data_IF_470270048430
#
_entry.id   IF_470270048430
#
_cell.length_a   1.000
_cell.length_b   1.000
_cell.length_c   1.000
_cell.angle_alpha   90.00
_cell.angle_beta   90.00
_cell.angle_gamma   90.00
#
_symmetry.space_group_name_H-M   'P 1'
#
loop_
_entity.id
_entity.type
_entity.pdbx_description
1 polymer ?
2 non-polymer ?
3 non-polymer ?
4 non-polymer ?
5 water ?
#
# COMPACT_ATOMS: atom_id res chain seq x y z
N UNK A 24 13.23 -14.65 -20.21
CA UNK A 24 14.37 -15.50 -19.85
C UNK A 24 14.09 -16.30 -18.59
N UNK A 25 12.81 -16.39 -18.25
CA UNK A 25 12.29 -17.04 -17.07
C UNK A 25 11.82 -18.46 -17.45
N UNK A 26 11.58 -19.32 -16.45
CA UNK A 26 10.86 -20.58 -16.67
C UNK A 26 9.41 -20.29 -17.00
N UNK A 27 8.61 -21.28 -17.45
CA UNK A 27 7.17 -20.93 -17.56
C UNK A 27 6.57 -20.81 -16.20
N UNK A 28 7.06 -21.61 -15.25
CA UNK A 28 6.52 -21.48 -13.91
C UNK A 28 6.63 -20.04 -13.45
N UNK A 29 7.75 -19.39 -13.79
CA UNK A 29 7.95 -18.00 -13.41
C UNK A 29 7.11 -17.07 -14.27
N UNK A 30 7.02 -17.35 -15.59
CA UNK A 30 6.20 -16.52 -16.46
C UNK A 30 4.73 -16.64 -16.11
N UNK A 31 4.29 -17.84 -15.73
CA UNK A 31 2.89 -18.03 -15.36
C UNK A 31 2.57 -17.37 -14.03
N UNK A 32 3.55 -17.34 -13.13
CA UNK A 32 3.37 -16.68 -11.84
C UNK A 32 3.23 -15.17 -12.03
N UNK A 33 4.06 -14.57 -12.87
CA UNK A 33 3.92 -13.14 -13.15
C UNK A 33 2.59 -12.86 -13.84
N UNK A 34 2.22 -13.68 -14.83
CA UNK A 34 0.95 -13.49 -15.52
C UNK A 34 -0.21 -13.55 -14.53
N UNK A 35 -0.18 -14.48 -13.59
CA UNK A 35 -1.28 -14.57 -12.62
C UNK A 35 -1.35 -13.33 -11.73
N UNK A 36 -0.19 -12.86 -11.25
CA UNK A 36 -0.15 -11.65 -10.43
C UNK A 36 -0.64 -10.43 -11.21
N UNK A 37 -0.16 -10.27 -12.45
CA UNK A 37 -0.55 -9.13 -13.27
C UNK A 37 -2.03 -9.16 -13.58
N UNK A 38 -2.57 -10.36 -13.83
CA UNK A 38 -4.01 -10.54 -13.98
C UNK A 38 -4.74 -10.12 -12.72
N UNK A 39 -4.31 -10.62 -11.56
CA UNK A 39 -4.93 -10.24 -10.30
C UNK A 39 -4.89 -8.73 -10.10
N UNK A 40 -3.76 -8.10 -10.40
CA UNK A 40 -3.62 -6.65 -10.25
C UNK A 40 -4.58 -5.89 -11.17
N UNK A 41 -4.61 -6.27 -12.45
CA UNK A 41 -5.52 -5.65 -13.42
C UNK A 41 -6.98 -5.77 -12.98
N UNK A 42 -7.36 -6.93 -12.46
CA UNK A 42 -8.75 -7.14 -12.09
C UNK A 42 -9.17 -6.35 -10.85
N UNK A 43 -8.22 -5.96 -9.99
CA UNK A 43 -8.61 -5.53 -8.65
C UNK A 43 -8.02 -4.17 -8.23
N UNK A 44 -7.30 -3.48 -9.11
CA UNK A 44 -6.73 -2.17 -8.80
C UNK A 44 -7.39 -1.17 -9.76
N UNK A 45 -8.37 -0.47 -9.20
CA UNK A 45 -9.12 0.63 -9.82
C UNK A 45 -8.19 1.84 -9.84
N UNK A 46 -7.36 1.92 -10.88
CA UNK A 46 -6.28 2.92 -10.88
C UNK A 46 -6.81 4.34 -11.11
N UNK A 47 -8.02 4.48 -11.65
CA UNK A 47 -8.67 5.78 -11.80
C UNK A 47 -9.59 6.09 -10.63
N UNK A 48 -9.75 5.16 -9.68
CA UNK A 48 -10.58 5.36 -8.49
C UNK A 48 -12.03 5.67 -8.87
N UNK A 49 -12.49 5.15 -10.01
CA UNK A 49 -13.80 5.50 -10.53
C UNK A 49 -14.92 5.04 -9.60
N UNK A 50 -14.71 3.95 -8.87
CA UNK A 50 -15.76 3.40 -8.03
C UNK A 50 -15.60 3.79 -6.57
N UNK A 51 -14.70 4.72 -6.26
CA UNK A 51 -14.58 5.26 -4.91
C UNK A 51 -15.58 6.39 -4.79
N UNK A 52 -16.67 6.16 -4.06
CA UNK A 52 -17.76 7.12 -4.02
C UNK A 52 -18.31 7.17 -2.60
N UNK A 53 -19.19 8.15 -2.35
CA UNK A 53 -19.92 8.26 -1.08
C UNK A 53 -18.98 8.35 0.12
N UNK A 54 -17.84 9.00 -0.05
CA UNK A 54 -16.90 9.16 1.04
C UNK A 54 -17.23 10.43 1.81
N UNK A 55 -16.83 10.44 3.08
CA UNK A 55 -16.94 11.65 3.87
C UNK A 55 -15.86 12.66 3.47
N UNK A 56 -16.12 13.93 3.80
CA UNK A 56 -15.22 15.03 3.53
C UNK A 56 -15.11 15.92 4.77
N UNK A 57 -13.99 16.62 4.94
CA UNK A 57 -13.85 17.50 6.11
C UNK A 57 -14.97 18.54 6.14
N UNK A 58 -15.50 18.76 7.34
CA UNK A 58 -16.63 19.65 7.55
C UNK A 58 -16.47 21.01 6.92
N UNK A 59 -17.58 21.59 6.47
CA UNK A 59 -17.58 22.91 5.83
C UNK A 59 -18.11 23.97 6.80
N UNK A 90 1.07 15.55 12.43
CA UNK A 90 2.38 15.77 11.85
C UNK A 90 2.29 16.42 10.47
N UNK A 91 2.47 15.61 9.42
CA UNK A 91 2.41 16.11 8.04
C UNK A 91 0.96 16.15 7.54
N UNK A 92 0.64 17.19 6.78
CA UNK A 92 -0.73 17.40 6.29
C UNK A 92 -0.78 17.34 4.76
N UNK A 93 -1.95 17.01 4.24
CA UNK A 93 -2.20 17.03 2.81
C UNK A 93 -3.42 17.92 2.53
N UNK A 94 -3.35 18.62 1.42
CA UNK A 94 -4.55 19.20 0.84
C UNK A 94 -5.24 18.15 -0.03
N UNK A 95 -6.51 18.41 -0.31
CA UNK A 95 -7.35 17.50 -1.05
C UNK A 95 -8.04 18.26 -2.17
N UNK A 96 -7.92 17.77 -3.40
CA UNK A 96 -8.57 18.36 -4.56
C UNK A 96 -9.49 17.33 -5.20
N UNK A 97 -10.71 17.77 -5.56
CA UNK A 97 -11.73 16.94 -6.18
C UNK A 97 -12.15 17.58 -7.49
N UNK A 98 -11.85 16.92 -8.60
CA UNK A 98 -12.21 17.42 -9.91
C UNK A 98 -13.54 16.81 -10.30
N UNK A 99 -14.53 17.65 -10.57
CA UNK A 99 -15.84 17.15 -10.93
C UNK A 99 -15.91 16.77 -12.39
N UNK A 100 -16.80 15.82 -12.70
CA UNK A 100 -17.01 15.43 -14.09
C UNK A 100 -17.41 16.60 -14.98
N UNK A 101 -17.97 17.67 -14.40
CA UNK A 101 -18.36 18.85 -15.15
C UNK A 101 -17.23 19.85 -15.33
N UNK A 102 -16.06 19.57 -14.76
CA UNK A 102 -14.95 20.50 -14.82
C UNK A 102 -14.82 21.41 -13.62
N UNK A 103 -15.76 21.36 -12.68
CA UNK A 103 -15.59 22.09 -11.43
C UNK A 103 -14.49 21.44 -10.60
N UNK A 104 -13.87 22.25 -9.74
CA UNK A 104 -12.87 21.76 -8.80
C UNK A 104 -13.15 22.30 -7.41
N UNK A 105 -13.23 21.39 -6.42
CA UNK A 105 -13.16 21.74 -5.01
C UNK A 105 -11.73 21.48 -4.50
N UNK A 106 -11.18 22.41 -3.72
CA UNK A 106 -9.90 22.22 -3.02
C UNK A 106 -10.08 22.49 -1.53
N UNK A 107 -9.50 21.60 -0.73
CA UNK A 107 -9.50 21.73 0.72
C UNK A 107 -8.06 21.92 1.18
N UNK A 108 -7.80 23.07 1.85
CA UNK A 108 -6.52 23.27 2.53
C UNK A 108 -6.71 23.07 4.01
N UNK A 109 -5.89 22.23 4.64
CA UNK A 109 -6.13 21.81 6.02
C UNK A 109 -5.89 22.93 7.01
N UNK A 110 -6.36 22.78 8.24
CA UNK A 110 -6.14 23.80 9.27
C UNK A 110 -4.74 23.68 9.88
N UNK A 111 -4.45 24.58 10.81
CA UNK A 111 -3.24 24.52 11.62
C UNK A 111 -3.57 23.94 12.99
N UNK A 112 -2.51 23.53 13.70
CA UNK A 112 -2.71 23.02 15.05
C UNK A 112 -2.99 24.18 15.99
N UNK A 113 -4.15 24.14 16.63
CA UNK A 113 -4.54 25.08 17.67
C UNK A 113 -4.92 24.33 18.95
N UNK A 114 -4.27 23.20 19.20
CA UNK A 114 -4.54 22.38 20.36
C UNK A 114 -5.96 21.89 20.47
N UNK A 115 -6.54 21.42 19.36
CA UNK A 115 -7.93 21.00 19.36
C UNK A 115 -8.16 19.90 18.36
N UNK A 116 -9.42 19.43 18.30
CA UNK A 116 -9.80 18.31 17.47
C UNK A 116 -9.69 18.59 15.98
N UNK A 117 -9.43 19.83 15.57
CA UNK A 117 -9.31 20.17 14.16
C UNK A 117 -8.30 19.29 13.44
N UNK A 118 -7.32 18.77 14.17
CA UNK A 118 -6.26 17.97 13.57
C UNK A 118 -6.78 16.67 12.98
N UNK A 119 -7.97 16.21 13.37
CA UNK A 119 -8.54 14.96 12.89
C UNK A 119 -9.57 15.16 11.79
N UNK A 120 -9.64 16.35 11.18
CA UNK A 120 -10.75 16.64 10.27
C UNK A 120 -10.72 15.75 9.03
N UNK A 121 -9.53 15.32 8.59
CA UNK A 121 -9.42 14.45 7.43
C UNK A 121 -9.50 12.96 7.72
N UNK A 122 -9.56 12.57 8.99
CA UNK A 122 -9.52 11.15 9.33
C UNK A 122 -10.72 10.39 8.78
N UNK A 123 -11.96 10.88 8.89
CA UNK A 123 -13.06 10.13 8.28
C UNK A 123 -12.88 9.92 6.79
N UNK A 124 -12.46 10.95 6.05
CA UNK A 124 -12.23 10.77 4.61
C UNK A 124 -11.15 9.73 4.35
N UNK A 125 -10.00 9.87 5.02
CA UNK A 125 -8.90 8.93 4.83
C UNK A 125 -9.28 7.51 5.23
N UNK A 126 -10.10 7.36 6.28
CA UNK A 126 -10.60 6.03 6.62
C UNK A 126 -11.41 5.44 5.48
N UNK A 127 -12.24 6.26 4.83
CA UNK A 127 -13.00 5.76 3.68
C UNK A 127 -12.09 5.43 2.50
N UNK A 128 -11.08 6.26 2.22
CA UNK A 128 -10.11 5.95 1.15
C UNK A 128 -9.34 4.67 1.47
N UNK A 129 -8.85 4.55 2.71
CA UNK A 129 -8.09 3.36 3.07
C UNK A 129 -8.95 2.11 2.95
N UNK A 130 -10.21 2.20 3.40
CA UNK A 130 -11.12 1.07 3.32
C UNK A 130 -11.34 0.63 1.89
N UNK A 131 -11.56 1.61 0.99
CA UNK A 131 -11.66 1.33 -0.43
C UNK A 131 -10.42 0.61 -0.95
N UNK A 132 -9.24 1.09 -0.55
CA UNK A 132 -8.00 0.45 -0.99
C UNK A 132 -7.88 -0.96 -0.41
N UNK A 133 -8.20 -1.13 0.87
CA UNK A 133 -8.09 -2.45 1.50
C UNK A 133 -9.02 -3.46 0.83
N UNK A 134 -10.24 -3.06 0.46
CA UNK A 134 -11.11 -3.95 -0.31
C UNK A 134 -10.43 -4.40 -1.57
N UNK A 135 -9.78 -3.49 -2.30
CA UNK A 135 -9.04 -3.89 -3.49
C UNK A 135 -7.92 -4.87 -3.18
N UNK A 136 -7.19 -4.63 -2.08
CA UNK A 136 -6.08 -5.49 -1.69
C UNK A 136 -6.59 -6.87 -1.34
N UNK A 137 -7.73 -6.94 -0.64
CA UNK A 137 -8.31 -8.23 -0.30
C UNK A 137 -8.73 -8.98 -1.56
N UNK A 138 -9.37 -8.27 -2.50
CA UNK A 138 -9.76 -8.91 -3.76
C UNK A 138 -8.55 -9.44 -4.54
N UNK A 139 -7.48 -8.64 -4.59
CA UNK A 139 -6.22 -9.06 -5.20
C UNK A 139 -5.74 -10.41 -4.66
N UNK A 140 -5.56 -10.50 -3.35
CA UNK A 140 -5.13 -11.74 -2.71
C UNK A 140 -6.04 -12.90 -3.08
N UNK A 141 -7.36 -12.67 -3.02
CA UNK A 141 -8.31 -13.77 -3.23
C UNK A 141 -8.33 -14.30 -4.66
N UNK A 142 -7.88 -13.51 -5.63
CA UNK A 142 -7.75 -13.97 -7.02
C UNK A 142 -6.58 -14.91 -7.23
N UNK A 143 -5.56 -14.85 -6.37
CA UNK A 143 -4.30 -15.55 -6.62
C UNK A 143 -4.39 -17.00 -6.14
N UNK A 144 -4.07 -17.94 -7.04
CA UNK A 144 -4.15 -19.36 -6.73
C UNK A 144 -3.37 -19.74 -5.48
N UNK A 145 -2.10 -19.31 -5.41
CA UNK A 145 -1.27 -19.65 -4.25
C UNK A 145 -1.88 -19.20 -2.94
N UNK A 146 -2.64 -18.09 -2.95
CA UNK A 146 -3.28 -17.60 -1.73
C UNK A 146 -4.58 -18.35 -1.45
N UNK A 147 -5.37 -18.59 -2.51
CA UNK A 147 -6.62 -19.31 -2.38
C UNK A 147 -6.41 -20.71 -1.82
N UNK A 148 -5.27 -21.33 -2.12
CA UNK A 148 -4.96 -22.68 -1.68
C UNK A 148 -4.62 -22.75 -0.21
N UNK A 149 -4.32 -21.61 0.42
CA UNK A 149 -3.94 -21.62 1.83
C UNK A 149 -5.18 -21.80 2.71
N UNK A 150 -5.00 -22.35 3.92
CA UNK A 150 -6.13 -22.39 4.88
C UNK A 150 -6.66 -21.00 5.15
N UNK A 151 -7.98 -20.91 5.35
CA UNK A 151 -8.64 -19.60 5.47
C UNK A 151 -8.06 -18.79 6.61
N UNK A 152 -7.70 -19.45 7.72
CA UNK A 152 -7.14 -18.71 8.85
C UNK A 152 -5.80 -18.11 8.52
N UNK A 153 -5.01 -18.77 7.67
CA UNK A 153 -3.75 -18.19 7.24
C UNK A 153 -3.97 -17.06 6.23
N UNK A 154 -4.94 -17.23 5.32
CA UNK A 154 -5.36 -16.13 4.44
C UNK A 154 -5.65 -14.88 5.25
N UNK A 155 -6.44 -15.03 6.31
CA UNK A 155 -6.81 -13.88 7.12
C UNK A 155 -5.59 -13.33 7.85
N UNK A 156 -4.75 -14.21 8.40
CA UNK A 156 -3.55 -13.75 9.09
C UNK A 156 -2.62 -13.00 8.14
N UNK A 157 -2.48 -13.48 6.90
CA UNK A 157 -1.58 -12.82 5.95
C UNK A 157 -2.13 -11.45 5.53
N UNK A 158 -3.44 -11.34 5.35
CA UNK A 158 -4.04 -10.06 4.95
C UNK A 158 -3.95 -9.06 6.10
N UNK A 159 -4.25 -9.49 7.33
CA UNK A 159 -4.05 -8.62 8.49
C UNK A 159 -2.62 -8.14 8.59
N UNK A 160 -1.66 -9.02 8.27
CA UNK A 160 -0.26 -8.64 8.37
C UNK A 160 0.19 -7.67 7.29
N UNK A 161 -0.34 -7.80 6.07
CA UNK A 161 0.21 -7.11 4.91
C UNK A 161 -0.65 -5.99 4.36
N UNK A 162 -1.89 -5.83 4.83
CA UNK A 162 -2.83 -4.92 4.16
C UNK A 162 -2.25 -3.52 4.01
N UNK A 163 -1.64 -2.99 5.08
CA UNK A 163 -1.03 -1.67 5.02
C UNK A 163 0.08 -1.61 3.98
N UNK A 164 0.94 -2.64 3.96
CA UNK A 164 2.08 -2.64 3.05
C UNK A 164 1.62 -2.69 1.61
N UNK A 165 0.63 -3.52 1.29
CA UNK A 165 0.14 -3.59 -0.08
C UNK A 165 -0.56 -2.29 -0.47
N UNK A 166 -1.30 -1.69 0.45
CA UNK A 166 -1.92 -0.39 0.17
C UNK A 166 -0.86 0.66 -0.20
N UNK A 167 0.22 0.72 0.57
CA UNK A 167 1.30 1.68 0.29
C UNK A 167 1.99 1.41 -1.03
N UNK A 168 2.21 0.13 -1.37
CA UNK A 168 2.80 -0.21 -2.67
C UNK A 168 1.90 0.26 -3.81
N UNK A 169 0.60 0.00 -3.72
CA UNK A 169 -0.32 0.51 -4.74
C UNK A 169 -0.32 2.03 -4.77
N UNK A 170 -0.34 2.70 -3.59
CA UNK A 170 -0.29 4.16 -3.61
C UNK A 170 0.98 4.70 -4.23
N UNK A 171 2.11 3.97 -4.14
CA UNK A 171 3.34 4.48 -4.77
C UNK A 171 3.19 4.59 -6.28
N UNK A 172 2.40 3.71 -6.90
CA UNK A 172 2.27 3.77 -8.36
C UNK A 172 1.44 4.97 -8.82
N UNK A 173 0.72 5.65 -7.93
CA UNK A 173 0.01 6.87 -8.29
C UNK A 173 0.65 8.09 -7.65
N UNK A 174 1.81 7.92 -7.03
CA UNK A 174 2.53 9.03 -6.40
C UNK A 174 3.29 9.81 -7.46
N UNK A 175 3.11 11.12 -7.47
CA UNK A 175 3.86 12.00 -8.37
C UNK A 175 4.96 12.64 -7.55
N UNK A 176 6.20 12.17 -7.72
CA UNK A 176 7.29 12.66 -6.88
C UNK A 176 7.68 14.09 -7.23
N UNK A 177 7.40 14.52 -8.45
CA UNK A 177 7.72 15.90 -8.84
C UNK A 177 6.80 16.89 -8.12
N UNK A 178 5.52 16.55 -7.93
CA UNK A 178 4.58 17.45 -7.28
C UNK A 178 4.22 17.04 -5.86
N UNK A 179 4.84 15.99 -5.31
CA UNK A 179 4.45 15.49 -4.01
C UNK A 179 2.96 15.21 -3.90
N UNK A 180 2.38 14.50 -4.87
CA UNK A 180 0.93 14.33 -4.96
C UNK A 180 0.54 12.89 -5.30
N UNK A 181 -0.36 12.31 -4.50
CA UNK A 181 -0.96 11.03 -4.88
C UNK A 181 -2.16 11.36 -5.75
N UNK A 182 -2.11 10.93 -6.99
CA UNK A 182 -3.08 11.30 -8.03
C UNK A 182 -4.06 10.14 -8.14
N UNK A 183 -5.21 10.27 -7.49
CA UNK A 183 -6.18 9.19 -7.39
C UNK A 183 -7.39 9.49 -8.25
N UNK A 184 -7.19 9.46 -9.56
CA UNK A 184 -8.28 9.76 -10.47
C UNK A 184 -8.72 11.21 -10.31
N UNK A 185 -9.98 11.38 -9.93
CA UNK A 185 -10.56 12.70 -9.73
C UNK A 185 -10.14 13.34 -8.41
N UNK A 186 -9.57 12.56 -7.51
CA UNK A 186 -9.05 13.05 -6.23
C UNK A 186 -7.53 13.16 -6.31
N UNK A 187 -6.99 14.23 -5.73
CA UNK A 187 -5.57 14.47 -5.63
C UNK A 187 -5.23 14.87 -4.20
N UNK A 188 -4.17 14.29 -3.65
CA UNK A 188 -3.73 14.60 -2.30
C UNK A 188 -2.31 15.12 -2.37
N UNK A 189 -2.11 16.38 -1.97
CA UNK A 189 -0.84 17.07 -2.15
C UNK A 189 -0.22 17.41 -0.81
N UNK A 190 1.02 17.00 -0.62
CA UNK A 190 1.76 17.35 0.59
C UNK A 190 1.90 18.86 0.72
N UNK A 191 1.49 19.38 1.87
CA UNK A 191 1.57 20.81 2.14
C UNK A 191 2.99 21.18 2.56
N UNK A 192 3.51 22.27 2.02
CA UNK A 192 4.85 22.76 2.37
C UNK A 192 4.94 23.10 3.86
N UNK A 197 10.69 21.06 3.43
CA UNK A 197 11.12 20.30 2.25
C UNK A 197 11.83 19.02 2.67
N UNK A 198 13.14 19.10 2.90
CA UNK A 198 13.87 17.95 3.40
C UNK A 198 13.35 17.51 4.77
N UNK A 199 12.70 18.41 5.52
CA UNK A 199 11.99 18.02 6.73
C UNK A 199 10.91 16.97 6.45
N UNK A 200 10.41 16.91 5.20
CA UNK A 200 9.41 15.92 4.83
C UNK A 200 10.01 14.52 4.80
N UNK A 201 11.17 14.35 4.15
CA UNK A 201 11.82 13.06 4.03
C UNK A 201 12.29 12.50 5.37
N UNK A 202 12.16 13.29 6.44
CA UNK A 202 12.41 12.72 7.76
C UNK A 202 11.30 11.77 8.17
N UNK A 203 10.12 11.93 7.62
CA UNK A 203 9.05 10.97 7.85
C UNK A 203 9.38 9.69 7.11
N UNK A 204 9.55 8.56 7.81
CA UNK A 204 10.01 7.34 7.11
C UNK A 204 9.10 6.88 5.98
N UNK A 205 7.77 6.90 6.15
CA UNK A 205 6.89 6.50 5.07
C UNK A 205 7.00 7.44 3.88
N UNK A 206 7.25 8.73 4.13
CA UNK A 206 7.38 9.67 3.03
C UNK A 206 8.67 9.44 2.25
N UNK A 207 9.78 9.26 2.97
CA UNK A 207 11.04 8.94 2.31
C UNK A 207 10.92 7.62 1.56
N UNK A 208 10.21 6.64 2.14
CA UNK A 208 9.97 5.38 1.42
C UNK A 208 9.32 5.64 0.06
N UNK A 209 8.24 6.45 0.01
CA UNK A 209 7.57 6.69 -1.27
C UNK A 209 8.50 7.35 -2.28
N UNK A 210 9.29 8.34 -1.85
CA UNK A 210 10.22 8.98 -2.78
C UNK A 210 11.32 8.03 -3.25
N UNK A 211 11.90 7.29 -2.32
CA UNK A 211 12.97 6.36 -2.69
C UNK A 211 12.47 5.27 -3.61
N UNK A 212 11.29 4.70 -3.32
CA UNK A 212 10.78 3.65 -4.20
C UNK A 212 10.42 4.20 -5.58
N UNK A 213 9.80 5.40 -5.63
CA UNK A 213 9.49 6.00 -6.92
C UNK A 213 10.75 6.18 -7.79
N UNK A 214 11.88 6.49 -7.17
CA UNK A 214 13.12 6.71 -7.92
C UNK A 214 13.67 5.43 -8.55
N UNK A 215 13.30 4.26 -8.03
CA UNK A 215 13.75 3.04 -8.69
C UNK A 215 13.09 2.83 -10.05
N UNK A 216 12.03 3.58 -10.38
CA UNK A 216 11.37 3.47 -11.69
C UNK A 216 11.02 2.01 -12.02
N UNK A 217 10.29 1.36 -11.12
CA UNK A 217 9.95 -0.04 -11.31
C UNK A 217 8.87 -0.24 -12.37
N UNK A 218 8.89 -1.42 -12.98
CA UNK A 218 7.85 -1.89 -13.87
C UNK A 218 6.60 -2.31 -13.09
N UNK A 219 5.46 -2.38 -13.77
CA UNK A 219 4.26 -2.92 -13.14
C UNK A 219 4.54 -4.31 -12.58
N UNK A 220 5.25 -5.13 -13.34
CA UNK A 220 5.56 -6.49 -12.92
C UNK A 220 6.38 -6.51 -11.62
N UNK A 221 7.29 -5.55 -11.45
CA UNK A 221 8.11 -5.54 -10.24
C UNK A 221 7.29 -5.11 -9.03
N UNK A 222 6.38 -4.14 -9.20
CA UNK A 222 5.49 -3.78 -8.11
C UNK A 222 4.61 -4.96 -7.70
N UNK A 223 4.07 -5.70 -8.67
CA UNK A 223 3.15 -6.75 -8.25
C UNK A 223 3.92 -7.89 -7.57
N UNK A 224 5.18 -8.13 -7.96
CA UNK A 224 5.99 -9.10 -7.23
C UNK A 224 6.31 -8.62 -5.82
N UNK A 225 6.59 -7.31 -5.66
CA UNK A 225 6.72 -6.76 -4.31
C UNK A 225 5.47 -7.02 -3.48
N UNK A 226 4.29 -6.77 -4.05
CA UNK A 226 3.05 -7.05 -3.34
C UNK A 226 2.98 -8.53 -2.92
N UNK A 227 3.32 -9.44 -3.84
CA UNK A 227 3.28 -10.86 -3.50
C UNK A 227 4.24 -11.21 -2.37
N UNK A 228 5.48 -10.69 -2.45
CA UNK A 228 6.48 -10.99 -1.43
C UNK A 228 6.00 -10.52 -0.06
N UNK A 229 5.38 -9.34 -0.03
CA UNK A 229 4.84 -8.81 1.23
C UNK A 229 3.66 -9.64 1.72
N UNK A 230 2.76 -10.00 0.81
CA UNK A 230 1.56 -10.77 1.19
C UNK A 230 1.95 -12.11 1.79
N UNK A 231 2.86 -12.82 1.15
CA UNK A 231 3.23 -14.18 1.55
C UNK A 231 4.42 -14.14 2.50
N UNK A 232 4.22 -13.44 3.62
CA UNK A 232 5.28 -13.26 4.60
C UNK A 232 5.09 -14.31 5.68
N UNK A 233 5.99 -15.28 5.79
CA UNK A 233 5.74 -16.45 6.66
C UNK A 233 5.76 -16.14 8.14
N UNK A 234 6.03 -14.90 8.52
CA UNK A 234 6.27 -14.53 9.91
C UNK A 234 5.27 -13.51 10.44
N UNK A 235 4.14 -13.35 9.77
CA UNK A 235 3.07 -12.57 10.36
C UNK A 235 2.48 -13.31 11.56
N UNK A 236 2.03 -12.59 12.57
CA UNK A 236 1.37 -13.25 13.71
C UNK A 236 0.22 -14.14 13.26
N UNK A 237 0.15 -15.32 13.84
CA UNK A 237 -0.98 -16.21 13.65
C UNK A 237 -0.89 -17.10 12.43
N UNK A 238 0.21 -17.07 11.69
CA UNK A 238 0.33 -17.95 10.53
C UNK A 238 0.65 -19.35 11.01
N UNK A 239 -0.06 -20.35 10.48
CA UNK A 239 0.24 -21.74 10.84
C UNK A 239 1.05 -22.45 9.77
N UNK A 240 0.66 -22.32 8.50
CA UNK A 240 1.39 -22.99 7.43
C UNK A 240 2.68 -22.25 7.14
N UNK A 241 3.49 -22.02 8.19
CA UNK A 241 4.72 -21.23 8.07
C UNK A 241 5.61 -21.71 6.92
N UNK A 242 5.78 -23.02 6.77
CA UNK A 242 6.74 -23.54 5.80
C UNK A 242 6.26 -23.32 4.37
N UNK A 243 4.98 -23.59 4.12
CA UNK A 243 4.42 -23.38 2.79
C UNK A 243 4.52 -21.91 2.39
N UNK A 244 4.11 -21.02 3.30
CA UNK A 244 4.16 -19.58 3.00
C UNK A 244 5.59 -19.16 2.73
N UNK A 245 6.53 -19.63 3.54
CA UNK A 245 7.94 -19.30 3.36
C UNK A 245 8.46 -19.78 2.02
N UNK A 246 8.01 -20.95 1.57
CA UNK A 246 8.43 -21.45 0.25
C UNK A 246 7.84 -20.63 -0.88
N UNK A 247 6.55 -20.29 -0.77
CA UNK A 247 5.93 -19.42 -1.77
C UNK A 247 6.64 -18.07 -1.85
N UNK A 248 6.93 -17.47 -0.70
CA UNK A 248 7.65 -16.20 -0.70
C UNK A 248 8.98 -16.32 -1.43
N UNK A 249 9.75 -17.38 -1.13
CA UNK A 249 11.03 -17.56 -1.78
C UNK A 249 10.87 -17.66 -3.29
N UNK A 250 9.82 -18.34 -3.75
CA UNK A 250 9.62 -18.47 -5.18
C UNK A 250 9.31 -17.12 -5.82
N UNK A 251 8.49 -16.30 -5.15
CA UNK A 251 8.20 -14.96 -5.70
C UNK A 251 9.47 -14.11 -5.75
N UNK A 252 10.31 -14.20 -4.72
CA UNK A 252 11.55 -13.44 -4.71
C UNK A 252 12.51 -13.91 -5.80
N UNK A 253 12.60 -15.23 -6.00
CA UNK A 253 13.46 -15.74 -7.08
C UNK A 253 12.95 -15.27 -8.43
N UNK A 254 11.63 -15.35 -8.64
CA UNK A 254 11.03 -14.84 -9.87
C UNK A 254 11.40 -13.36 -10.07
N UNK A 255 11.36 -12.56 -9.01
CA UNK A 255 11.66 -11.14 -9.16
C UNK A 255 13.14 -10.92 -9.48
N UNK A 256 14.02 -11.66 -8.78
CA UNK A 256 15.45 -11.60 -9.08
C UNK A 256 15.72 -11.96 -10.54
N UNK A 257 15.07 -13.03 -11.04
CA UNK A 257 15.29 -13.45 -12.43
C UNK A 257 14.67 -12.48 -13.43
N UNK A 258 13.49 -11.93 -13.13
CA UNK A 258 12.92 -10.90 -13.98
C UNK A 258 13.88 -9.75 -14.16
N UNK A 259 14.46 -9.26 -13.06
CA UNK A 259 15.38 -8.11 -13.14
C UNK A 259 16.63 -8.50 -13.93
N UNK A 260 17.14 -9.71 -13.73
CA UNK A 260 18.32 -10.13 -14.46
C UNK A 260 18.06 -10.19 -15.95
N UNK A 261 16.87 -10.66 -16.34
CA UNK A 261 16.56 -10.85 -17.75
C UNK A 261 16.17 -9.57 -18.45
N UNK A 262 15.60 -8.60 -17.73
CA UNK A 262 15.07 -7.42 -18.42
C UNK A 262 15.74 -6.10 -18.04
N UNK A 263 16.72 -6.10 -17.15
CA UNK A 263 17.38 -4.88 -16.70
C UNK A 263 18.89 -5.07 -16.65
N UNK A 264 19.54 -5.07 -17.81
CA UNK A 264 21.00 -5.25 -17.86
C UNK A 264 21.80 -4.00 -17.58
N UNK A 265 21.15 -2.87 -17.27
CA UNK A 265 21.88 -1.59 -17.23
C UNK A 265 22.59 -1.40 -15.89
N UNK A 266 23.80 -0.80 -15.91
CA UNK A 266 24.55 -0.57 -14.66
C UNK A 266 23.78 0.16 -13.57
N UNK A 267 22.74 0.92 -13.94
CA UNK A 267 21.93 1.60 -12.93
C UNK A 267 21.10 0.61 -12.14
N UNK A 268 20.78 -0.54 -12.73
CA UNK A 268 19.94 -1.54 -12.09
C UNK A 268 20.77 -2.64 -11.43
N UNK A 269 22.08 -2.45 -11.33
CA UNK A 269 22.87 -3.33 -10.49
C UNK A 269 22.36 -3.24 -9.07
N UNK A 270 22.22 -4.39 -8.44
CA UNK A 270 21.77 -4.50 -7.06
C UNK A 270 20.31 -4.07 -6.90
N UNK A 271 19.57 -3.88 -8.00
CA UNK A 271 18.16 -3.49 -7.89
C UNK A 271 17.37 -4.50 -7.07
N UNK A 272 17.57 -5.80 -7.36
CA UNK A 272 16.85 -6.80 -6.58
C UNK A 272 17.10 -6.64 -5.09
N UNK A 273 18.37 -6.39 -4.70
CA UNK A 273 18.69 -6.26 -3.29
C UNK A 273 18.12 -4.96 -2.71
N UNK A 274 18.12 -3.89 -3.50
CA UNK A 274 17.49 -2.64 -3.08
C UNK A 274 16.01 -2.85 -2.78
N UNK A 275 15.30 -3.53 -3.68
CA UNK A 275 13.87 -3.78 -3.49
C UNK A 275 13.64 -4.60 -2.23
N UNK A 276 14.46 -5.64 -2.02
CA UNK A 276 14.26 -6.47 -0.84
C UNK A 276 14.50 -5.67 0.44
N UNK A 277 15.51 -4.80 0.44
CA UNK A 277 15.75 -3.96 1.62
C UNK A 277 14.57 -3.02 1.86
N UNK A 278 13.97 -2.48 0.79
CA UNK A 278 12.81 -1.63 0.96
C UNK A 278 11.63 -2.40 1.55
N UNK A 279 11.46 -3.66 1.14
CA UNK A 279 10.35 -4.45 1.68
C UNK A 279 10.55 -4.71 3.16
N UNK A 280 11.80 -4.97 3.57
CA UNK A 280 12.08 -5.09 4.99
C UNK A 280 11.74 -3.80 5.72
N UNK A 281 12.17 -2.67 5.16
CA UNK A 281 11.88 -1.36 5.75
C UNK A 281 10.37 -1.11 5.81
N UNK A 282 9.64 -1.53 4.77
CA UNK A 282 8.20 -1.28 4.75
C UNK A 282 7.50 -2.05 5.87
N UNK A 283 7.97 -3.27 6.16
CA UNK A 283 7.39 -4.03 7.26
C UNK A 283 7.63 -3.34 8.60
N UNK A 284 8.81 -2.74 8.77
CA UNK A 284 9.10 -2.03 10.01
C UNK A 284 8.20 -0.79 10.14
N UNK A 285 8.03 -0.04 9.06
CA UNK A 285 7.13 1.12 9.05
C UNK A 285 5.69 0.69 9.36
N UNK A 286 5.26 -0.44 8.79
CA UNK A 286 3.95 -0.99 9.07
C UNK A 286 3.72 -1.14 10.58
N UNK A 287 4.72 -1.68 11.29
CA UNK A 287 4.57 -1.81 12.74
C UNK A 287 4.44 -0.45 13.41
N UNK A 288 5.25 0.54 13.02
CA UNK A 288 5.16 1.87 13.61
C UNK A 288 3.80 2.51 13.31
N UNK A 289 3.35 2.42 12.06
CA UNK A 289 2.09 3.09 11.72
C UNK A 289 0.89 2.36 12.29
N UNK A 290 0.96 1.03 12.46
CA UNK A 290 -0.11 0.32 13.14
C UNK A 290 -0.26 0.80 14.57
N UNK A 291 0.86 1.06 15.25
CA UNK A 291 0.80 1.61 16.60
C UNK A 291 0.26 3.04 16.60
N UNK A 292 0.66 3.86 15.62
CA UNK A 292 0.09 5.20 15.53
C UNK A 292 -1.42 5.14 15.37
N UNK A 293 -1.90 4.24 14.51
CA UNK A 293 -3.34 4.13 14.29
C UNK A 293 -4.04 3.78 15.59
N UNK A 294 -3.50 2.80 16.32
CA UNK A 294 -4.16 2.35 17.54
C UNK A 294 -4.19 3.44 18.61
N UNK A 295 -3.15 4.27 18.69
CA UNK A 295 -3.16 5.37 19.67
C UNK A 295 -4.22 6.41 19.33
N UNK A 296 -4.30 6.82 18.05
CA UNK A 296 -5.30 7.79 17.65
C UNK A 296 -6.70 7.23 17.84
N UNK A 297 -6.92 5.98 17.41
CA UNK A 297 -8.20 5.31 17.65
C UNK A 297 -8.58 5.32 19.13
N UNK A 298 -7.60 5.16 20.02
CA UNK A 298 -7.90 5.09 21.45
C UNK A 298 -8.52 6.41 21.94
N UNK A 299 -8.01 7.54 21.47
CA UNK A 299 -8.50 8.84 21.93
C UNK A 299 -9.53 9.46 21.00
N UNK A 300 -9.63 9.00 19.76
CA UNK A 300 -10.53 9.60 18.78
C UNK A 300 -10.95 8.53 17.76
N UNK A 301 -11.99 7.75 18.05
CA UNK A 301 -12.37 6.65 17.16
C UNK A 301 -12.65 7.11 15.74
N UNK A 302 -12.11 6.36 14.76
CA UNK A 302 -12.29 6.71 13.35
C UNK A 302 -12.23 5.50 12.42
N UNK A 303 -11.70 4.37 12.88
CA UNK A 303 -11.50 3.20 12.02
C UNK A 303 -12.84 2.64 11.55
N UNK A 304 -12.97 2.39 10.25
CA UNK A 304 -14.15 1.70 9.75
C UNK A 304 -14.15 0.26 10.30
N UNK A 305 -15.29 -0.42 10.21
CA UNK A 305 -15.31 -1.86 10.56
C UNK A 305 -14.25 -2.67 9.83
N UNK A 306 -14.07 -2.49 8.52
CA UNK A 306 -13.04 -3.26 7.83
C UNK A 306 -11.66 -2.91 8.38
N UNK A 307 -11.42 -1.63 8.69
CA UNK A 307 -10.13 -1.29 9.29
C UNK A 307 -9.99 -1.93 10.67
N UNK A 308 -11.06 -1.96 11.46
CA UNK A 308 -10.99 -2.58 12.77
C UNK A 308 -10.60 -4.05 12.65
N UNK A 309 -11.24 -4.75 11.70
CA UNK A 309 -10.95 -6.15 11.47
C UNK A 309 -9.48 -6.37 11.07
N UNK A 310 -8.98 -5.53 10.15
CA UNK A 310 -7.61 -5.69 9.66
C UNK A 310 -6.56 -5.35 10.72
N UNK A 311 -6.84 -4.37 11.58
CA UNK A 311 -5.86 -3.89 12.54
C UNK A 311 -6.09 -4.43 13.94
N UNK A 312 -7.00 -5.36 14.12
CA UNK A 312 -7.15 -5.99 15.42
C UNK A 312 -7.82 -5.13 16.47
N UNK A 313 -8.96 -4.54 16.12
CA UNK A 313 -9.85 -3.84 17.05
C UNK A 313 -11.12 -4.68 17.19
N UNK A 314 -11.43 -5.10 18.41
CA UNK A 314 -12.48 -6.11 18.62
C UNK A 314 -13.90 -5.54 18.60
N UNK A 315 -14.05 -4.26 18.94
CA UNK A 315 -15.37 -3.68 19.16
C UNK A 315 -15.86 -3.75 20.60
N UNK A 316 -15.08 -4.32 21.51
CA UNK A 316 -15.50 -4.50 22.91
C UNK A 316 -14.64 -3.66 23.86
X LIG B 1 -3.84 6.45 10.49
X LIG B 1 -4.85 6.55 9.55
X LIG B 1 -4.97 5.64 8.50
X LIG B 1 -6.14 5.82 7.58
X LIG B 1 -4.01 4.61 8.39
X LIG B 1 -3.38 5.13 4.95
X LIG B 1 -3.77 5.61 3.69
X LIG B 1 -4.28 4.24 5.65
X LIG B 1 -3.75 7.43 11.63
X LIG B 1 -2.98 2.67 6.92
X LIG B 1 -1.25 6.22 4.70
X LIG B 1 -2.13 5.46 5.47
X LIG B 1 0.47 7.20 3.86
X LIG B 1 1.87 7.69 3.63
X LIG B 1 2.03 9.20 3.60
X LIG B 1 1.97 9.81 4.99
X LIG B 1 2.98 9.23 5.95
X LIG B 1 2.65 9.43 7.42
X LIG B 1 2.60 10.87 7.87
X LIG B 1 2.57 11.03 9.38
X LIG B 1 0.81 9.75 10.52
X LIG B 1 -0.51 9.80 11.25
X LIG B 1 -2.28 11.23 11.96
X LIG B 1 -2.51 12.67 12.28
X LIG B 1 -2.47 14.71 11.05
X LIG B 1 -3.08 15.40 9.87
X LIG B 1 -3.86 14.14 7.92
X LIG B 1 -3.43 13.40 6.66
X LIG B 1 -3.20 11.90 6.82
X LIG B 1 -1.91 11.63 7.63
X LIG B 1 -1.65 10.13 7.78
X LIG B 1 -2.83 9.49 8.51
X LIG B 1 -4.12 9.71 7.71
X LIG B 1 -3.97 9.07 6.32
X LIG B 1 -2.79 9.71 5.60
X LIG B 1 -1.51 9.50 6.39
X LIG B 1 -3.04 11.22 5.44
X LIG B 1 -4.36 11.21 7.55
X LIG B 1 -0.37 7.77 1.52
X LIG B 1 -1.45 8.75 1.11
X LIG B 1 -2.23 8.51 -0.01
X LIG B 1 -3.29 9.35 -0.33
X LIG B 1 -3.58 10.44 0.47
X LIG B 1 -2.80 10.69 1.58
X LIG B 1 -1.73 9.86 1.90
X LIG B 1 -2.97 4.49 9.35
X LIG B 1 -1.95 3.39 9.40
X LIG B 1 -2.91 5.43 10.36
X LIG B 1 -2.88 6.36 2.92
X LIG B 1 -1.63 6.64 3.44
X LIG B 1 0.07 6.61 4.96
X LIG B 1 1.23 10.87 9.94
X LIG B 1 -2.86 14.69 8.62
X LIG B 1 -0.50 7.26 2.89
X LIG B 1 -5.42 2.72 7.27
X LIG B 1 1.44 8.69 10.50
X LIG B 1 -1.14 11.07 11.11
X LIG B 1 -2.94 13.37 11.11
X LIG B 1 -5.03 14.23 8.26
X LIG B 1 -4.19 3.42 7.07
X LIG C 1 6.84 -2.10 -19.48
X LIG C 1 8.07 -2.41 -20.11
X LIG C 1 6.66 -3.05 -18.24
X LIG C 1 6.51 -4.38 -18.63
X LIG C 1 5.38 -2.51 -17.46
X LIG C 1 5.76 -1.47 -16.55
X LIG D 1 2.80 7.34 -12.23
X LIG D 1 4.14 7.06 -12.59
X LIG D 1 2.66 8.87 -11.99
X LIG D 1 3.89 9.46 -11.69
X LIG D 1 1.67 8.95 -10.81
X LIG D 1 1.12 10.24 -10.75
X LIG E 1 -18.18 19.27 3.76
X LIG E 1 -19.31 18.29 4.04
X LIG E 1 -19.37 17.22 2.95
X LIG E 1 -19.13 17.70 5.30
X LIG F 1 -9.49 -10.07 7.38
X LIG F 1 -10.19 -9.81 6.05
X LIG F 1 -9.99 -11.02 5.15
X LIG F 1 -11.56 -9.66 6.31
#
# INVERSE_FOLDING_TARGET
MKKGHHHHHHGSERTGTQPLGVQGLTEEQRMMIRELMDAQMKTFDTTFSHFKNFRLPGVLSSGCELPESLQAPSREEAAKWSQVRKDLCSLKVSLQLRGEDGSVWNYKPPADSGGKEIFSLLPHMADMSTYMFKGIISFAKVISYFRDLPIEDQISLLKGAAFELCQLRFNTVFNAETGTWECGRLSYCLEDTAGGFQQLLLEPMLKFHYMLKKLQLHEEEYVLMQAISLFSPDRPGVLQHRVVDQLQEQFAITLKSYIECNRPQPAHRFLFLKIMAMLTELRSINAQHTQRLLRIQDIHPFATPLMQELFGITGSLVPR
A1IHA C1 C2 C3 C4 C5 C6 C7 N C O C10 C11 C12 C13 C14 C15 C16 C17 C18 C19 C20 C21 C22 C23 C24 C25 C26 C27 C28 C29 C30 C31 C32 C33 C34 C35 C36 C37 C38 C39 C40 C41 C42 C43 C44 C45 C46 C47 C8 C9 N1 N2 N3 N4 O1 O2 O3 O4 O5 S
GOL C1 O1 C2 O2 C3 O3
GOL C1 O1 C2 O2 C3 O3
IPA C1 C2 C3 O2
IPA C1 C2 C3 O2
#
